data_IF_939543947233
#
_entry.id   IF_939543947233
#
_cell.length_a   1.000
_cell.length_b   1.000
_cell.length_c   1.000
_cell.angle_alpha   90.00
_cell.angle_beta   90.00
_cell.angle_gamma   90.00
#
_symmetry.space_group_name_H-M   'P 1'
#
loop_
_entity.id
_entity.type
_entity.pdbx_description
1 polymer ?
#
# COMPACT_ATOMS: atom_id res chain seq x y z
N UNK A 1 -15.39 26.92 23.58
CA UNK A 1 -14.16 26.88 23.73
C UNK A 1 -13.76 26.88 25.38
N UNK A 2 -12.69 25.94 25.63
CA UNK A 2 -12.47 25.33 27.25
C UNK A 2 -11.70 27.15 27.81
N UNK A 3 -12.07 27.04 28.88
CA UNK A 3 -11.31 28.29 29.67
C UNK A 3 -9.82 28.19 29.76
N UNK A 4 -9.43 29.22 29.06
CA UNK A 4 -7.93 29.75 28.86
C UNK A 4 -7.33 29.58 27.53
N UNK A 5 -7.86 29.34 26.43
CA UNK A 5 -7.04 29.48 25.32
C UNK A 5 -8.18 31.22 24.42
N UNK A 6 -6.94 32.10 24.37
CA UNK A 6 -7.36 33.13 23.94
C UNK A 6 -7.45 33.05 22.00
N UNK A 7 -8.30 34.01 21.57
CA UNK A 7 -8.11 33.62 20.05
C UNK A 7 -6.95 34.41 19.38
N UNK A 8 -6.24 34.80 20.23
CA UNK A 8 -4.49 35.36 19.62
C UNK A 8 -3.67 33.68 19.80
N UNK A 9 -3.80 33.26 21.14
CA UNK A 9 -3.14 31.67 21.61
C UNK A 9 -3.66 30.86 19.96
N UNK A 10 -4.85 30.61 19.77
CA UNK A 10 -4.97 30.04 18.75
C UNK A 10 -5.11 29.91 17.54
N UNK A 11 -4.38 31.56 17.04
CA UNK A 11 -4.13 32.04 15.93
C UNK A 11 -2.70 32.08 16.04
N UNK A 12 -2.10 31.78 17.14
CA UNK A 12 -0.44 31.51 17.15
C UNK A 12 -0.24 30.01 16.73
N UNK A 13 -0.62 29.08 17.47
CA UNK A 13 -1.27 27.51 16.98
C UNK A 13 -0.91 27.43 16.15
N UNK A 14 -2.07 27.86 15.30
CA UNK A 14 -2.57 27.62 14.24
C UNK A 14 -1.71 28.00 12.80
N UNK A 15 -1.14 29.20 12.95
CA UNK A 15 -0.15 28.98 12.40
C UNK A 15 1.31 28.78 12.21
N UNK A 16 1.81 28.13 13.42
CA UNK A 16 2.97 27.91 14.10
C UNK A 16 2.65 26.08 13.09
N UNK A 17 1.62 25.05 13.52
CA UNK A 17 0.76 23.71 12.60
C UNK A 17 1.39 24.44 11.42
N UNK A 18 1.00 25.51 11.04
CA UNK A 18 0.49 25.53 9.20
C UNK A 18 2.06 25.52 8.91
N UNK A 19 2.85 26.62 9.12
CA UNK A 19 4.62 26.68 8.65
C UNK A 19 4.90 25.02 9.11
N UNK A 20 5.38 24.65 10.05
CA UNK A 20 5.58 23.19 10.69
C UNK A 20 5.24 22.59 9.06
N UNK A 21 3.50 22.14 8.95
CA UNK A 21 3.46 21.30 8.53
C UNK A 21 4.23 21.46 7.02
N UNK A 22 3.63 22.97 6.53
CA UNK A 22 4.46 23.38 5.15
C UNK A 22 5.95 22.86 4.87
N UNK A 23 6.89 23.58 5.80
CA UNK A 23 8.41 23.13 5.84
C UNK A 23 8.21 21.57 6.30
N UNK A 24 7.30 20.86 6.20
CA UNK A 24 7.39 19.20 6.85
C UNK A 24 7.16 18.58 4.89
N UNK A 25 6.26 19.27 4.39
CA UNK A 25 5.56 18.53 3.05
C UNK A 25 6.76 19.10 1.86
N UNK A 26 7.54 20.74 2.10
CA UNK A 26 8.46 21.04 1.39
C UNK A 26 9.83 20.17 1.43
N UNK A 27 10.35 19.57 2.68
CA UNK A 27 11.34 19.38 2.46
C UNK A 27 11.20 17.29 2.61
N UNK A 28 10.23 17.07 2.78
CA UNK A 28 9.87 15.63 2.17
C UNK A 28 9.69 15.48 0.26
N UNK A 29 9.42 16.99 -0.07
CA UNK A 29 9.23 17.06 -1.30
C UNK A 29 10.95 16.54 -1.82
N UNK A 30 11.73 17.22 -1.15
CA UNK A 30 13.53 17.61 -1.74
C UNK A 30 14.04 16.46 -0.93
N UNK A 31 13.58 15.70 -0.32
CA UNK A 31 13.95 13.98 0.14
C UNK A 31 13.29 13.30 -1.25
N UNK A 32 12.13 13.22 -1.34
CA UNK A 32 11.84 12.53 -2.51
C UNK A 32 12.52 12.76 -3.76
N UNK A 33 13.15 13.64 -4.26
CA UNK A 33 14.04 14.25 -5.25
C UNK A 33 15.85 13.68 -5.41
N UNK A 34 16.02 13.85 -3.76
CA UNK A 34 17.41 13.60 -3.39
C UNK A 34 17.25 12.03 -3.94
N UNK A 35 18.68 11.79 -5.24
CA UNK A 35 19.02 10.71 -6.17
C UNK A 35 20.46 10.20 -5.20
N UNK A 36 20.22 9.03 -4.79
CA UNK A 36 21.58 8.58 -4.22
C UNK A 36 22.07 7.72 -5.53
N UNK A 37 23.75 7.47 -5.38
CA UNK A 37 24.44 6.82 -6.72
C UNK A 37 24.22 5.62 -6.66
N UNK A 38 24.62 4.83 -7.52
CA UNK A 38 25.16 3.61 -7.25
C UNK A 38 26.16 2.92 -6.36
N UNK A 39 27.04 3.77 -5.71
CA UNK A 39 27.56 3.63 -4.86
C UNK A 39 27.20 3.40 -3.25
N UNK A 40 26.61 4.30 -3.12
CA UNK A 40 25.27 4.92 -1.62
C UNK A 40 24.50 3.38 -1.90
N UNK A 41 23.65 2.98 -2.75
CA UNK A 41 22.43 1.93 -2.57
C UNK A 41 23.68 0.63 -2.23
N UNK A 42 24.32 0.28 -3.48
CA UNK A 42 25.96 -0.81 -2.98
C UNK A 42 25.94 -0.65 -1.47
N UNK A 43 26.73 0.46 -0.59
CA UNK A 43 26.96 0.55 0.20
C UNK A 43 25.42 0.11 1.48
N UNK A 44 24.53 0.65 1.08
CA UNK A 44 23.74 0.08 1.53
C UNK A 44 22.56 -0.91 2.04
N UNK A 45 23.35 -1.63 0.52
CA UNK A 45 22.86 -3.02 0.53
C UNK A 45 23.91 -3.74 0.69
N UNK A 46 25.14 -3.95 1.16
CA UNK A 46 25.79 -5.06 1.62
C UNK A 46 25.73 -4.47 3.28
N UNK A 47 24.93 -3.62 3.84
CA UNK A 47 25.12 -3.44 5.30
C UNK A 47 23.59 -4.38 5.39
N UNK A 48 22.61 -4.01 5.04
CA UNK A 48 21.38 -3.73 4.90
C UNK A 48 20.85 -5.03 4.11
N UNK A 49 21.48 -6.21 3.74
CA UNK A 49 20.99 -6.85 2.92
C UNK A 49 19.57 -8.09 3.16
N UNK A 50 19.49 -8.12 4.31
CA UNK A 50 18.52 -9.13 5.19
C UNK A 50 16.98 -8.20 4.60
N UNK A 51 17.18 -6.68 4.42
CA UNK A 51 15.83 -5.95 4.41
C UNK A 51 15.26 -5.88 3.25
N UNK A 52 16.64 -5.83 2.31
CA UNK A 52 16.44 -5.94 0.85
C UNK A 52 15.69 -7.18 0.06
N UNK A 53 15.83 -8.06 0.77
CA UNK A 53 15.79 -9.98 0.27
C UNK A 53 14.13 -9.72 -0.37
N UNK A 54 13.90 -10.44 -1.12
CA UNK A 54 12.17 -10.87 -1.19
C UNK A 54 12.25 -12.18 -1.61
N UNK A 55 11.05 -13.39 -1.52
CA UNK A 55 10.80 -14.29 -1.60
C UNK A 55 9.57 -14.30 -2.41
N UNK A 56 9.71 -15.28 -3.42
CA UNK A 56 8.20 -15.97 -3.89
C UNK A 56 7.42 -17.14 -3.01
N UNK A 57 6.05 -16.73 -2.12
CA UNK A 57 5.17 -17.39 -1.68
C UNK A 57 4.17 -18.08 -2.36
N UNK A 58 3.16 -19.04 -2.07
CA UNK A 58 1.81 -18.96 -1.86
C UNK A 58 1.51 -18.65 -0.10
N UNK A 59 0.56 -17.66 -0.03
CA UNK A 59 -0.05 -17.97 1.24
C UNK A 59 -1.96 -17.72 1.18
N UNK A 60 -2.17 -18.32 2.17
CA UNK A 60 -3.40 -18.59 2.26
C UNK A 60 -3.77 -18.25 4.31
N UNK A 61 -5.18 -17.60 4.36
CA UNK A 61 -5.83 -17.16 5.63
C UNK A 61 -6.66 -18.22 5.28
N UNK A 62 -6.94 -18.79 6.98
CA UNK A 62 -8.21 -19.72 7.19
C UNK A 62 -9.10 -19.12 8.07
N UNK A 63 -10.26 -18.98 8.32
CA UNK A 63 -11.02 -18.54 9.00
C UNK A 63 -10.77 -19.36 10.94
N UNK A 64 -10.47 -20.17 11.12
CA UNK A 64 -9.60 -21.30 12.15
C UNK A 64 -8.44 -21.81 12.07
N UNK A 65 -7.50 -22.46 12.80
CA UNK A 65 -6.05 -23.04 12.72
C UNK A 65 -6.50 -24.38 12.37
N UNK A 66 -8.08 -25.14 13.11
CA UNK A 66 -7.77 -26.53 12.35
C UNK A 66 -7.98 -26.96 11.24
N UNK A 67 -8.55 -25.94 10.37
CA UNK A 67 -8.52 -25.58 8.25
C UNK A 67 -6.97 -25.62 8.45
N UNK A 68 -6.25 -24.50 9.00
CA UNK A 68 -4.82 -24.57 8.31
C UNK A 68 -4.22 -25.65 8.54
N UNK A 69 -4.20 -26.30 9.67
CA UNK A 69 -3.41 -27.93 9.46
C UNK A 69 -4.07 -28.42 8.68
N UNK A 70 -5.41 -29.02 8.50
CA UNK A 70 -6.16 -29.99 7.83
C UNK A 70 -5.45 -29.96 6.23
N UNK A 71 -4.91 -27.83 5.99
CA UNK A 71 -4.86 -27.76 4.69
C UNK A 71 -3.54 -28.23 4.64
N UNK A 72 -2.43 -28.00 5.32
CA UNK A 72 -1.07 -28.17 5.19
C UNK A 72 -0.87 -29.26 5.01
N UNK A 73 -1.30 -30.46 6.20
CA UNK A 73 -1.57 -31.89 5.91
C UNK A 73 -2.02 -32.61 4.36
N UNK A 74 -2.81 -31.69 3.56
CA UNK A 74 -2.94 -32.48 2.67
C UNK A 74 -2.01 -31.64 1.46
N UNK A 75 -1.45 -30.57 1.50
CA UNK A 75 -0.26 -30.26 0.84
C UNK A 75 0.15 -30.94 -0.23
N UNK A 76 0.29 -30.91 -1.58
CA UNK A 76 1.72 -32.09 -1.79
C UNK A 76 2.80 -30.59 -1.77
N UNK A 77 3.60 -31.67 -1.77
CA UNK A 77 5.32 -31.27 -1.78
C UNK A 77 5.64 -30.15 -2.69
N UNK A 78 5.42 -30.26 -3.70
CA UNK A 78 5.64 -29.44 -4.97
C UNK A 78 4.60 -28.31 -5.47
N UNK A 79 3.71 -28.12 -4.18
CA UNK A 79 2.85 -26.99 -3.95
C UNK A 79 1.46 -27.07 -4.75
N UNK A 80 1.57 -27.51 -5.89
CA UNK A 80 0.70 -28.08 -6.95
C UNK A 80 -0.57 -27.82 -6.78
N UNK A 81 -0.88 -28.28 -5.46
CA UNK A 81 -2.43 -28.21 -5.28
C UNK A 81 -2.86 -27.09 -4.51
N UNK A 82 -2.03 -26.26 -4.01
CA UNK A 82 -2.36 -24.69 -3.37
C UNK A 82 -3.43 -24.36 -3.37
N UNK A 83 -3.69 -23.54 -4.42
CA UNK A 83 -4.80 -22.69 -5.01
C UNK A 83 -5.92 -23.73 -5.21
N UNK A 84 -6.21 -25.05 -5.78
CA UNK A 84 -7.13 -26.12 -5.66
C UNK A 84 -7.56 -26.42 -4.47
N UNK A 85 -6.49 -25.61 -3.34
CA UNK A 85 -7.17 -26.65 -1.67
C UNK A 85 -7.63 -25.19 -1.25
N UNK A 86 -7.33 -24.03 -1.48
CA UNK A 86 -7.61 -22.94 -0.89
C UNK A 86 -8.45 -22.09 -1.36
N UNK A 87 -9.00 -22.46 -2.83
CA UNK A 87 -10.62 -22.65 -3.14
C UNK A 87 -11.69 -23.40 -2.52
N UNK A 88 -11.14 -24.48 -1.65
CA UNK A 88 -12.43 -25.11 -0.98
C UNK A 88 -12.72 -24.33 0.28
N UNK A 89 -11.87 -23.86 0.50
CA UNK A 89 -11.60 -22.75 2.29
C UNK A 89 -12.04 -21.67 1.66
N UNK A 90 -12.05 -20.87 1.00
CA UNK A 90 -12.87 -19.81 0.21
C UNK A 90 -14.23 -19.67 0.80
N UNK A 91 -14.69 -18.39 1.95
CA UNK A 91 -15.84 -18.17 2.54
C UNK A 91 -16.66 -17.12 1.45
N UNK A 92 -15.76 -16.20 0.44
CA UNK A 92 -16.56 -15.26 -0.43
C UNK A 92 -16.71 -15.95 -1.47
N UNK A 93 -17.91 -15.73 -1.90
CA UNK A 93 -18.55 -15.78 -3.49
C UNK A 93 -18.06 -14.77 -4.03
N UNK A 94 -17.89 -13.94 -3.20
CA UNK A 94 -16.90 -12.23 -3.86
C UNK A 94 -15.69 -12.54 -5.04
N UNK A 95 -14.56 -13.08 -3.99
CA UNK A 95 -13.31 -13.49 -4.32
C UNK A 95 -12.97 -14.76 -5.58
N UNK A 96 -14.33 -15.84 -5.81
CA UNK A 96 -14.40 -16.73 -6.69
C UNK A 96 -15.47 -15.84 -7.86
N UNK A 97 -16.57 -15.59 -7.80
CA UNK A 97 -17.12 -14.97 -8.78
C UNK A 97 -16.69 -13.07 -9.47
N UNK A 98 -16.25 -12.79 -8.92
CA UNK A 98 -15.30 -11.17 -8.69
C UNK A 98 -14.45 -11.42 -10.06
N UNK A 99 -13.36 -12.42 -9.87
CA UNK A 99 -11.72 -12.64 -10.65
C UNK A 99 -11.93 -13.86 -11.20
N UNK A 100 -12.89 -14.89 -11.36
CA UNK A 100 -12.75 -16.27 -11.85
C UNK A 100 -11.57 -17.04 -11.62
N UNK A 101 -10.33 -16.15 -11.05
CA UNK A 101 -9.40 -16.96 -10.48
C UNK A 101 -9.43 -17.57 -9.90
N UNK A 102 -8.85 -18.37 -9.13
CA UNK A 102 -8.99 -19.41 -7.76
C UNK A 102 -8.26 -17.68 -6.14
N UNK A 103 -8.67 -17.72 -5.26
CA UNK A 103 -8.00 -17.08 -4.32
C UNK A 103 -6.53 -17.00 -4.45
N UNK A 104 -6.24 -15.53 -4.61
CA UNK A 104 -5.12 -15.21 -5.25
C UNK A 104 -4.07 -15.13 -4.45
N UNK A 105 -3.27 -16.56 -4.28
CA UNK A 105 -2.57 -17.18 -3.24
C UNK A 105 -1.14 -16.74 -3.19
N UNK A 106 -0.83 -16.74 -4.71
CA UNK A 106 0.75 -16.13 -4.91
C UNK A 106 1.60 -14.90 -4.49
N UNK A 107 2.40 -14.35 -3.96
CA UNK A 107 3.20 -13.38 -3.84
C UNK A 107 4.52 -13.44 -4.58
N UNK A 108 4.73 -13.20 -5.70
CA UNK A 108 6.03 -12.70 -6.10
C UNK A 108 7.14 -11.31 -5.78
N UNK A 109 8.36 -11.57 -5.35
CA UNK A 109 9.38 -10.54 -4.84
C UNK A 109 8.73 -9.89 -3.70
N UNK A 110 7.97 -10.59 -2.66
CA UNK A 110 7.43 -9.73 -1.65
C UNK A 110 8.63 -9.57 -0.40
N UNK A 111 8.91 -8.87 -0.11
CA UNK A 111 9.74 -7.92 0.52
C UNK A 111 9.43 -8.28 2.27
N UNK A 112 10.24 -8.11 2.77
CA UNK A 112 10.22 -8.47 4.34
C UNK A 112 9.05 -7.38 4.85
N UNK A 113 9.34 -6.02 4.65
CA UNK A 113 8.87 -4.65 5.01
C UNK A 113 7.46 -4.98 4.81
N UNK A 114 7.16 -5.51 3.24
CA UNK A 114 6.10 -5.20 2.79
C UNK A 114 5.00 -6.57 3.02
N UNK A 115 5.85 -7.73 3.50
CA UNK A 115 4.95 -8.68 4.53
C UNK A 115 4.70 -8.25 5.80
N UNK A 116 5.49 -7.50 7.02
CA UNK A 116 4.84 -6.81 7.99
C UNK A 116 3.79 -6.20 7.92
N UNK A 117 3.15 -5.55 6.94
CA UNK A 117 2.16 -4.63 6.49
C UNK A 117 0.74 -5.40 6.17
N UNK A 118 0.89 -6.61 6.04
CA UNK A 118 -0.48 -7.26 5.75
C UNK A 118 -0.61 -7.64 6.89
N UNK A 119 -2.21 -7.88 7.23
CA UNK A 119 -3.05 -8.33 8.08
C UNK A 119 -3.06 -9.94 8.52
N UNK A 120 -2.21 -10.88 8.18
CA UNK A 120 -2.38 -11.96 8.17
C UNK A 120 -1.64 -12.62 9.68
N UNK A 121 -1.58 -13.76 10.26
CA UNK A 121 -1.36 -14.43 10.78
C UNK A 121 -0.03 -14.45 11.62
N UNK A 122 0.65 -14.84 10.41
CA UNK A 122 1.61 -15.17 10.11
C UNK A 122 2.95 -13.89 10.03
N UNK A 123 2.26 -12.55 9.60
CA UNK A 123 3.00 -11.59 9.99
C UNK A 123 2.99 -10.42 10.78
N UNK A 124 2.17 -11.15 12.10
CA UNK A 124 1.66 -10.26 13.44
C UNK A 124 3.42 -10.37 14.45
N UNK A 125 3.58 -9.49 15.02
CA UNK A 125 4.77 -9.74 15.76
C UNK A 125 4.56 -10.58 17.25
N UNK A 126 5.37 -11.44 17.66
CA UNK A 126 5.00 -12.29 18.56
C UNK A 126 5.07 -11.62 19.67
N UNK A 127 3.65 -12.43 20.61
CA UNK A 127 3.15 -11.78 21.94
C UNK A 127 3.62 -11.03 22.86
N UNK A 128 5.57 -11.63 23.32
CA UNK A 128 5.77 -10.76 24.29
C UNK A 128 7.21 -9.60 24.14
N UNK A 129 7.10 -9.89 22.76
CA UNK A 129 8.10 -8.45 21.74
C UNK A 129 6.92 -8.17 20.85
N UNK A 130 6.80 -7.06 20.64
CA UNK A 130 6.21 -6.08 19.60
C UNK A 130 7.20 -5.91 18.46
N UNK A 131 8.15 -5.86 18.99
CA UNK A 131 9.74 -5.85 17.57
C UNK A 131 10.15 -6.67 16.69
N UNK A 132 9.78 -8.04 17.08
CA UNK A 132 9.73 -9.47 16.95
C UNK A 132 8.75 -10.10 15.83
N UNK A 133 9.58 -11.17 14.93
CA UNK A 133 8.70 -11.36 13.58
C UNK A 133 8.96 -12.67 13.39
N UNK A 134 8.96 -13.83 14.67
CA UNK A 134 9.47 -15.45 14.57
C UNK A 134 9.65 -15.81 13.12
N UNK A 135 8.17 -15.87 12.61
CA UNK A 135 7.83 -16.32 11.23
C UNK A 135 8.05 -16.07 10.30
N UNK A 136 7.61 -14.39 10.24
CA UNK A 136 8.88 -13.90 9.35
C UNK A 136 10.50 -14.08 9.17
N UNK A 137 11.19 -13.92 10.38
CA UNK A 137 12.76 -14.31 10.58
C UNK A 137 12.66 -15.93 9.75
N UNK A 138 11.77 -16.74 10.12
CA UNK A 138 11.75 -17.93 9.41
C UNK A 138 11.88 -17.63 7.85
N UNK A 139 10.79 -17.43 7.64
CA UNK A 139 10.62 -17.44 6.18
C UNK A 139 11.79 -16.59 5.29
N UNK A 140 12.40 -15.41 5.97
CA UNK A 140 13.32 -14.75 4.98
C UNK A 140 14.65 -15.53 5.92
N UNK A 141 15.38 -16.38 6.17
CA UNK A 141 16.28 -17.28 6.32
C UNK A 141 16.91 -17.87 5.17
N UNK A 142 17.92 -17.54 5.22
CA UNK A 142 18.58 -17.94 4.04
C UNK A 142 19.06 -19.91 3.89
N UNK A 143 18.44 -20.73 5.05
CA UNK A 143 18.66 -21.87 5.35
C UNK A 143 17.40 -22.55 4.99
N UNK A 144 16.25 -21.59 4.14
CA UNK A 144 15.36 -21.88 3.47
C UNK A 144 14.91 -22.52 1.87
N UNK A 145 14.46 -23.01 1.50
CA UNK A 145 14.41 -23.94 0.33
C UNK A 145 13.00 -23.81 -0.02
N UNK A 146 13.19 -23.99 -1.75
CA UNK A 146 11.90 -24.20 -2.23
C UNK A 146 10.79 -25.15 -1.71
N UNK A 147 9.77 -25.60 -1.34
CA UNK A 147 8.84 -26.48 -0.83
C UNK A 147 8.92 -25.93 0.64
N UNK A 148 9.61 -25.73 1.18
CA UNK A 148 9.42 -25.48 2.70
C UNK A 148 8.29 -24.63 2.91
N UNK A 149 7.44 -25.19 4.42
CA UNK A 149 5.96 -24.79 4.74
C UNK A 149 6.07 -24.51 5.71
N UNK A 150 5.48 -23.23 6.07
CA UNK A 150 5.14 -22.54 7.96
C UNK A 150 3.94 -22.37 7.84
N UNK A 151 3.25 -23.01 8.72
CA UNK A 151 1.76 -22.77 9.42
C UNK A 151 1.73 -21.83 10.65
N UNK A 152 1.40 -20.50 10.74
CA UNK A 152 1.48 -20.04 11.95
C UNK A 152 -0.11 -19.49 12.76
N UNK A 153 -0.78 -20.09 13.83
CA UNK A 153 -2.03 -19.86 13.86
C UNK A 153 -2.97 -20.38 12.47
N UNK A 154 -3.79 -19.38 11.43
CA UNK A 154 -5.07 -18.95 10.90
C UNK A 154 -3.97 -19.28 9.44
N UNK A 155 -2.83 -19.07 9.37
CA UNK A 155 -1.91 -18.65 7.78
C UNK A 155 -1.23 -20.05 7.71
N UNK A 156 -0.82 -20.28 6.60
CA UNK A 156 -0.44 -21.24 5.36
C UNK A 156 0.45 -20.76 4.97
N UNK A 157 1.71 -20.97 4.58
CA UNK A 157 3.03 -20.10 3.53
C UNK A 157 3.28 -21.32 3.19
N UNK A 158 3.59 -21.46 1.70
CA UNK A 158 4.45 -22.52 0.58
C UNK A 158 5.65 -21.39 -0.03
N UNK A 159 6.88 -21.61 0.81
CA UNK A 159 7.95 -21.05 -0.12
C UNK A 159 8.06 -21.62 -1.58
N UNK A 160 7.95 -20.69 -2.65
CA UNK A 160 8.09 -21.33 -3.64
C UNK A 160 9.42 -21.17 -4.59
N UNK A 161 10.15 -19.98 -3.82
CA UNK A 161 11.57 -19.26 -4.00
C UNK A 161 12.34 -18.63 -2.81
N UNK A 162 12.91 -19.53 -1.97
CA UNK A 162 13.72 -18.69 -0.78
C UNK A 162 14.27 -17.66 -1.22
N UNK A 163 14.63 -16.59 -0.41
CA UNK A 163 15.48 -15.02 -0.33
C UNK A 163 16.58 -15.10 -1.19
N UNK A 164 15.80 -13.80 -1.94
CA UNK A 164 16.91 -13.67 -3.42
C UNK A 164 16.78 -11.53 -3.58
N UNK A 165 17.71 -11.69 -4.14
CA UNK A 165 17.49 -10.03 -4.64
C UNK A 165 16.99 -9.81 -5.90
N UNK A 166 15.93 -8.97 -5.55
CA UNK A 166 14.95 -8.79 -7.04
C UNK A 166 15.42 -7.79 -8.11
N UNK A 167 15.90 -8.61 -8.97
CA UNK A 167 16.01 -7.09 -10.12
C UNK A 167 15.41 -6.35 -11.01
N UNK A 168 14.02 -7.22 -10.13
CA UNK A 168 12.43 -6.59 -10.57
C UNK A 168 12.54 -5.18 -11.03
N UNK A 169 12.24 -4.64 -12.50
CA UNK A 169 12.19 -2.92 -11.63
C UNK A 169 11.08 -2.53 -11.34
N UNK A 170 10.66 -1.22 -10.52
CA UNK A 170 9.31 -0.95 -10.02
C UNK A 170 8.81 -0.44 -11.79
N UNK A 171 7.59 -0.19 -11.12
CA UNK A 171 6.57 0.45 -12.37
C UNK A 171 5.73 1.41 -11.76
N UNK A 172 5.35 2.88 -13.53
CA UNK A 172 4.35 3.32 -13.04
C UNK A 172 3.78 3.52 -13.74
N UNK A 173 2.41 3.65 -12.76
CA UNK A 173 1.36 3.49 -13.48
C UNK A 173 -0.02 4.86 -13.17
N UNK A 174 -1.18 4.93 -14.17
CA UNK A 174 -2.00 5.72 -13.85
C UNK A 174 -2.76 5.29 -13.65
N UNK A 175 -3.96 5.97 -13.12
CA UNK A 175 -5.73 5.07 -12.48
C UNK A 175 -6.35 5.91 -12.57
N UNK A 176 -7.83 5.28 -12.70
CA UNK A 176 -8.98 6.33 -12.63
C UNK A 176 -9.85 5.11 -11.82
N UNK A 177 -10.72 5.74 -10.26
CA UNK A 177 -10.82 4.04 -9.77
C UNK A 177 -12.46 4.91 -9.89
N UNK A 178 -13.31 3.85 -10.22
CA UNK A 178 -14.85 4.07 -10.48
C UNK A 178 -15.59 3.22 -9.11
N UNK A 179 -16.30 3.54 -8.49
CA UNK A 179 -16.87 2.79 -6.93
C UNK A 179 -17.64 1.99 -7.29
N UNK A 180 -18.77 1.06 -6.91
CA UNK A 180 -20.16 0.95 -7.12
C UNK A 180 -20.66 1.98 -5.81
N UNK A 181 -21.68 2.10 -5.98
CA UNK A 181 -22.71 3.01 -5.44
C UNK A 181 -23.65 2.38 -4.66
N UNK A 182 -23.83 2.48 -3.89
CA UNK A 182 -25.28 1.39 -3.19
C UNK A 182 -26.06 2.44 -3.18
N UNK A 183 -26.94 1.95 -3.78
CA UNK A 183 -28.34 2.72 -4.09
C UNK A 183 -29.22 3.23 -2.39
N UNK A 184 -29.06 4.19 -1.60
CA UNK A 184 -30.04 4.34 -0.58
C UNK A 184 -31.17 4.14 -0.65
N UNK A 185 -32.02 2.97 -0.45
CA UNK A 185 -32.96 2.37 -0.47
C UNK A 185 -33.88 3.50 0.65
N UNK A 186 -34.40 4.43 -0.38
CA UNK A 186 -35.76 4.69 0.93
C UNK A 186 -36.64 4.35 1.90
N UNK A 187 -36.35 3.75 3.04
CA UNK A 187 -36.55 3.54 4.26
C UNK A 187 -35.60 3.78 5.77
N UNK A 188 -36.64 4.52 6.31
CA UNK A 188 -35.66 4.36 7.90
C UNK A 188 -34.90 5.93 8.54
N UNK A 189 -35.70 7.20 7.78
CA UNK A 189 -35.33 7.96 8.79
C UNK A 189 -35.53 7.92 10.57
N UNK A 190 -34.51 7.67 10.88
CA UNK A 190 -34.96 7.56 12.26
C UNK A 190 -35.48 8.90 12.80
N UNK A 191 -36.22 9.12 13.85
CA UNK A 191 -36.93 10.16 14.44
C UNK A 191 -35.19 11.54 15.05
N UNK A 192 -34.47 11.32 14.97
CA UNK A 192 -33.06 11.68 15.58
C UNK A 192 -32.14 12.51 14.54
N UNK A 193 -32.19 12.26 13.70
CA UNK A 193 -31.65 12.90 12.59
C UNK A 193 -30.45 13.24 12.07
N UNK A 194 -29.81 11.84 12.63
CA UNK A 194 -28.04 11.42 12.89
C UNK A 194 -27.78 11.06 11.03
N UNK A 195 -26.98 12.12 10.47
CA UNK A 195 -26.40 11.89 8.76
C UNK A 195 -25.39 10.71 9.02
N UNK A 196 -25.89 9.20 8.89
CA UNK A 196 -24.56 8.06 8.63
C UNK A 196 -24.29 7.91 7.39
N UNK A 197 -23.91 9.26 6.64
CA UNK A 197 -23.51 9.16 5.14
C UNK A 197 -21.87 8.46 5.68
N UNK A 198 -21.82 7.26 6.02
CA UNK A 198 -20.93 6.61 5.87
C UNK A 198 -20.55 6.06 4.57
N UNK A 199 -19.81 6.27 3.52
CA UNK A 199 -19.19 5.18 2.47
C UNK A 199 -19.42 3.99 2.28
N UNK A 200 -20.55 3.83 1.84
CA UNK A 200 -20.97 1.86 1.96
C UNK A 200 -19.39 1.39 1.13
N UNK A 201 -19.34 0.29 1.87
CA UNK A 201 -18.39 -0.34 1.91
C UNK A 201 -18.30 -0.71 0.35
N UNK A 202 -17.25 -1.34 -0.54
CA UNK A 202 -18.39 -1.61 -1.85
C UNK A 202 -18.65 -3.08 -1.98
N UNK A 203 -18.10 -3.99 -0.71
CA UNK A 203 -18.74 -5.01 -0.37
C UNK A 203 -20.28 -5.32 -0.70
N UNK A 204 -21.11 -4.46 -0.16
CA UNK A 204 -22.59 -4.31 0.00
C UNK A 204 -22.74 -3.86 -0.72
N UNK A 205 -22.00 -3.54 -2.21
CA UNK A 205 -22.95 -3.29 -3.30
C UNK A 205 -23.54 -4.48 -4.67
N UNK A 206 -25.01 -4.12 -5.20
CA UNK A 206 -25.61 -5.05 -5.82
C UNK A 206 -24.89 -5.42 -7.30
N UNK A 207 -24.90 -6.66 -7.97
CA UNK A 207 -24.40 -6.67 -9.40
C UNK A 207 -25.00 -5.66 -10.05
N UNK A 208 -26.04 -5.17 -9.85
CA UNK A 208 -26.68 -3.68 -10.71
C UNK A 208 -25.76 -2.92 -10.55
N UNK A 209 -25.48 -2.33 -9.28
CA UNK A 209 -24.47 -1.49 -9.09
C UNK A 209 -23.15 -0.97 -9.44
N UNK A 210 -22.85 -2.98 -9.13
CA UNK A 210 -21.75 -2.87 -10.12
C UNK A 210 -21.04 -3.07 -11.85
N UNK A 211 -22.36 -3.00 -12.16
CA UNK A 211 -22.46 -3.09 -13.36
C UNK A 211 -22.83 -1.60 -14.10
N UNK A 212 -23.50 -0.94 -13.40
CA UNK A 212 -23.31 0.71 -13.65
C UNK A 212 -22.24 1.31 -13.73
N UNK A 213 -20.90 0.61 -12.58
CA UNK A 213 -19.84 1.40 -12.54
C UNK A 213 -19.19 1.02 -13.41
N UNK A 214 -19.19 -0.60 -13.82
CA UNK A 214 -18.49 -0.92 -15.33
C UNK A 214 -19.24 -0.01 -16.48
N UNK A 215 -19.98 0.49 -16.29
CA UNK A 215 -20.70 1.08 -17.48
C UNK A 215 -19.77 2.29 -17.72
N UNK A 216 -19.59 3.21 -16.47
CA UNK A 216 -19.29 4.73 -16.41
C UNK A 216 -17.46 4.04 -16.76
N UNK A 217 -16.79 3.21 -15.91
CA UNK A 217 -15.87 3.18 -16.29
C UNK A 217 -15.15 2.62 -18.01
N UNK A 218 -15.87 2.07 -17.99
CA UNK A 218 -16.36 1.82 -19.71
C UNK A 218 -16.37 2.74 -21.20
N UNK A 219 -17.41 3.70 -20.02
CA UNK A 219 -17.30 5.02 -20.98
C UNK A 219 -16.03 6.32 -21.33
N UNK A 220 -15.23 6.32 -19.51
CA UNK A 220 -14.26 7.02 -20.05
C UNK A 220 -13.18 6.80 -20.50
N UNK A 221 -12.87 4.88 -20.44
CA UNK A 221 -11.86 4.39 -21.50
C UNK A 221 -12.34 4.53 -23.01
N UNK A 222 -13.44 4.74 -23.47
CA UNK A 222 -14.05 5.03 -24.67
C UNK A 222 -13.57 5.79 -25.66
N UNK A 223 -13.92 7.49 -24.12
CA UNK A 223 -13.47 8.46 -24.43
C UNK A 223 -12.10 9.00 -24.68
N UNK A 224 -10.88 8.13 -23.43
CA UNK A 224 -9.61 7.86 -23.78
C UNK A 224 -9.30 7.54 -25.00
N UNK A 225 -9.82 6.10 -25.62
CA UNK A 225 -9.73 5.99 -26.77
C UNK A 225 -9.87 6.70 -28.01
N UNK A 226 -11.19 7.57 -27.91
CA UNK A 226 -11.84 8.50 -28.99
C UNK A 226 -10.94 9.47 -28.92
N UNK A 227 -10.00 9.71 -28.29
CA UNK A 227 -9.27 11.05 -27.88
C UNK A 227 -7.97 11.30 -28.10
N UNK A 228 -6.75 11.79 -27.80
CA UNK A 228 -5.66 12.26 -28.31
C UNK A 228 -4.56 11.01 -27.70
N UNK A 229 -5.14 10.05 -26.94
CA UNK A 229 -4.49 8.45 -26.44
C UNK A 229 -2.95 9.09 -25.73
N UNK A 230 -2.94 10.23 -25.03
CA UNK A 230 -1.86 10.23 -24.22
C UNK A 230 -1.23 10.17 -22.77
N UNK A 231 -0.86 10.69 -22.06
CA UNK A 231 -0.12 10.39 -20.94
C UNK A 231 -1.30 11.25 -20.39
N UNK A 232 -0.93 12.80 -20.99
CA UNK A 232 -1.59 13.93 -20.12
C UNK A 232 -3.26 14.14 -20.66
N UNK A 233 -3.52 13.23 -21.53
CA UNK A 233 -4.95 13.46 -22.11
C UNK A 233 -5.49 11.99 -21.28
N UNK A 234 -5.24 11.43 -20.40
CA UNK A 234 -5.69 10.27 -19.17
C UNK A 234 -5.55 11.14 -18.06
N UNK A 235 -4.39 11.58 -17.94
CA UNK A 235 -3.94 12.32 -16.54
C UNK A 235 -5.12 13.09 -15.99
N UNK A 236 -5.66 14.10 -17.55
CA UNK A 236 -6.85 14.96 -17.53
C UNK A 236 -8.03 14.10 -16.87
N UNK A 237 -7.97 13.24 -17.40
CA UNK A 237 -9.44 12.26 -17.27
C UNK A 237 -9.53 11.45 -16.04
N UNK A 238 -8.13 11.71 -15.34
CA UNK A 238 -7.92 11.15 -14.22
C UNK A 238 -8.23 12.33 -12.86
N UNK A 239 -8.17 13.69 -13.26
CA UNK A 239 -8.67 14.36 -12.37
C UNK A 239 -9.81 14.78 -12.17
N UNK A 240 -10.55 14.46 -13.57
CA UNK A 240 -12.39 14.91 -13.47
C UNK A 240 -12.85 13.48 -13.05
N UNK A 241 -12.63 12.49 -13.15
CA UNK A 241 -13.48 11.06 -12.84
C UNK A 241 -12.72 9.88 -12.35
N UNK A 242 -11.76 10.13 -11.41
CA UNK A 242 -11.59 9.30 -10.60
C UNK A 242 -11.67 9.98 -9.26
N UNK A 243 -12.50 8.96 -8.17
CA UNK A 243 -12.90 8.66 -6.72
C UNK A 243 -12.04 7.59 -6.04
N UNK A 244 -10.55 8.22 -6.21
CA UNK A 244 -9.53 8.07 -5.59
C UNK A 244 -8.35 9.26 -4.97
N UNK A 245 -7.71 9.32 -3.62
CA UNK A 245 -7.15 10.72 -2.96
C UNK A 245 -6.38 11.00 -4.06
N UNK A 246 -5.65 10.26 -5.26
CA UNK A 246 -4.57 10.58 -5.86
C UNK A 246 -5.15 11.47 -7.39
N UNK A 247 -6.61 11.76 -7.36
CA UNK A 247 -6.99 12.17 -8.62
C UNK A 247 -6.25 14.07 -8.53
N UNK A 248 -5.96 14.66 -7.71
CA UNK A 248 -5.17 15.82 -8.03
C UNK A 248 -3.74 16.03 -8.99
N UNK A 249 -3.50 14.45 -8.63
CA UNK A 249 -1.94 14.64 -9.66
C UNK A 249 -2.10 13.60 -10.80
N UNK A 250 -3.68 13.57 -11.47
CA UNK A 250 -3.88 12.86 -12.70
C UNK A 250 -4.17 11.37 -12.48
N UNK A 251 -3.92 10.87 -10.97
CA UNK A 251 -4.05 9.31 -10.63
C UNK A 251 -2.46 8.84 -10.81
N UNK A 252 -1.61 9.27 -10.54
CA UNK A 252 -0.13 8.69 -10.79
C UNK A 252 0.22 7.90 -9.54
N UNK A 253 0.70 6.78 -10.03
CA UNK A 253 1.69 6.13 -8.96
C UNK A 253 2.89 5.62 -9.39
N UNK A 254 3.90 6.50 -8.95
CA UNK A 254 5.28 6.40 -8.96
C UNK A 254 5.79 5.18 -8.95
N UNK A 255 7.06 4.30 -9.09
CA UNK A 255 7.57 3.29 -8.33
C UNK A 255 6.71 2.61 -7.72
N UNK A 256 5.77 1.45 -8.40
CA UNK A 256 5.22 0.44 -7.57
C UNK A 256 6.16 -0.71 -7.51
N UNK A 257 6.14 -1.31 -6.30
CA UNK A 257 6.86 -2.63 -6.16
C UNK A 257 5.73 -3.68 -6.26
N UNK A 258 6.45 -4.92 -6.74
CA UNK A 258 5.21 -5.86 -6.49
C UNK A 258 4.94 -6.28 -4.91
N UNK A 259 3.32 -6.40 -4.97
CA UNK A 259 2.64 -6.91 -3.80
C UNK A 259 2.39 -5.42 -3.21
N UNK A 260 2.74 -4.53 -3.46
CA UNK A 260 2.23 -2.47 -3.00
C UNK A 260 0.92 -2.75 -3.18
N UNK A 261 0.12 -3.02 -4.12
CA UNK A 261 -1.16 -2.80 -4.57
C UNK A 261 -2.08 -4.18 -4.35
N UNK A 262 -3.30 -4.35 -4.11
CA UNK A 262 -4.43 -5.23 -4.32
C UNK A 262 -3.97 -6.37 -5.40
N UNK A 263 -3.89 -7.60 -5.24
CA UNK A 263 -3.71 -8.57 -6.43
C UNK A 263 -4.02 -8.46 -7.72
N UNK A 264 -5.63 -8.16 -8.02
CA UNK A 264 -5.62 -7.86 -9.35
C UNK A 264 -5.13 -6.62 -10.54
N UNK A 265 -5.14 -5.81 -9.20
CA UNK A 265 -4.21 -4.56 -9.85
C UNK A 265 -2.37 -4.93 -10.19
N UNK A 266 -1.79 -5.24 -8.82
CA UNK A 266 -0.73 -5.60 -9.14
C UNK A 266 -0.01 -7.05 -10.43
N UNK A 267 -1.05 -7.55 -10.57
CA UNK A 267 -1.18 -8.46 -11.40
C UNK A 267 -0.85 -7.79 -12.90
N UNK A 268 -1.72 -6.69 -12.74
CA UNK A 268 -1.98 -5.99 -14.01
C UNK A 268 -0.67 -5.33 -14.78
N UNK A 269 0.04 -4.66 -13.31
CA UNK A 269 0.93 -3.55 -13.51
C UNK A 269 2.18 -4.48 -13.69
N UNK A 270 2.68 -5.83 -13.07
CA UNK A 270 3.76 -6.62 -13.10
C UNK A 270 3.72 -7.43 -14.64
N UNK A 271 2.54 -7.72 -15.38
CA UNK A 271 2.55 -8.52 -16.47
C UNK A 271 3.54 -7.86 -17.15
N UNK A 272 4.51 -9.06 -17.82
CA UNK A 272 5.56 -9.01 -18.50
C UNK A 272 5.30 -8.48 -20.03
N UNK A 273 4.10 -8.39 -20.39
CA UNK A 273 4.11 -7.93 -21.73
C UNK A 273 3.73 -6.46 -21.43
N UNK A 274 3.66 -5.95 -20.58
CA UNK A 274 3.09 -4.36 -20.35
C UNK A 274 3.95 -3.36 -21.37
N UNK A 275 3.31 -2.52 -22.49
CA UNK A 275 4.21 -1.63 -22.75
C UNK A 275 3.57 -0.15 -22.51
N UNK A 276 4.44 1.14 -22.15
CA UNK A 276 4.03 2.04 -22.21
C UNK A 276 2.75 2.34 -23.30
N UNK A 277 1.68 3.49 -22.96
CA UNK A 277 0.26 3.25 -23.16
C UNK A 277 -0.50 1.84 -23.61
N UNK A 278 -0.55 1.21 -22.62
CA UNK A 278 -1.83 0.10 -22.26
C UNK A 278 -2.53 0.31 -21.43
N UNK A 279 -3.67 0.16 -21.94
CA UNK A 279 -4.85 0.21 -21.08
C UNK A 279 -5.59 -0.70 -21.01
N UNK A 280 -6.20 -0.87 -19.56
CA UNK A 280 -7.35 -1.72 -19.46
C UNK A 280 -7.91 -1.11 -18.51
N UNK A 281 -9.61 -1.97 -17.79
CA UNK A 281 -10.37 -2.02 -16.79
C UNK A 281 -9.89 -3.11 -15.72
N UNK A 282 -9.48 -2.93 -14.86
CA UNK A 282 -9.30 -4.09 -14.00
C UNK A 282 -10.19 -3.52 -12.47
N UNK A 283 -10.81 -4.91 -12.76
CA UNK A 283 -12.02 -5.15 -11.03
C UNK A 283 -10.89 -5.34 -9.97
N UNK A 284 -11.05 -4.67 -8.65
CA UNK A 284 -10.95 -5.06 -7.60
C UNK A 284 -11.94 -4.97 -6.55
N UNK A 285 -11.84 -5.04 -5.37
CA UNK A 285 -13.03 -5.18 -4.31
C UNK A 285 -13.18 -3.52 -3.92
N UNK A 286 -12.75 -2.42 -4.47
CA UNK A 286 -12.54 -1.23 -4.40
C UNK A 286 -13.47 -0.45 -5.36
N UNK A 287 -13.76 -1.32 -6.41
CA UNK A 287 -14.26 -0.86 -7.72
C UNK A 287 -13.89 -1.35 -9.03
N UNK A 288 -14.11 -0.35 -10.06
CA UNK A 288 -13.06 -0.70 -11.31
C UNK A 288 -12.42 0.40 -11.87
N UNK A 289 -10.59 -0.07 -11.81
CA UNK A 289 -9.39 0.63 -12.30
C UNK A 289 -9.75 0.76 -13.99
N UNK A 290 -9.41 1.99 -14.23
CA UNK A 290 -9.01 2.31 -15.84
C UNK A 290 -7.23 2.49 -15.51
N UNK A 291 -6.94 1.39 -16.17
CA UNK A 291 -5.21 1.87 -15.83
C UNK A 291 -4.62 2.27 -17.08
N UNK A 292 -3.68 2.53 -17.24
CA UNK A 292 -2.62 3.08 -17.80
C UNK A 292 -1.37 3.10 -17.41
N UNK A 293 -0.62 2.05 -18.37
CA UNK A 293 0.60 1.82 -18.14
C UNK A 293 1.95 2.76 -18.57
N UNK A 294 2.52 3.54 -17.66
CA UNK A 294 3.25 4.94 -17.88
C UNK A 294 4.60 4.37 -18.46
N UNK A 295 5.26 3.35 -17.27
CA UNK A 295 6.64 2.64 -18.01
C UNK A 295 7.06 1.44 -17.02
N UNK A 296 8.10 1.18 -16.96
CA UNK A 296 8.81 0.84 -15.98
C UNK A 296 9.88 1.56 -15.57
N UNK A 297 10.11 1.86 -13.84
CA UNK A 297 11.30 2.71 -13.76
C UNK A 297 12.57 2.41 -14.17
N UNK A 298 13.66 3.37 -13.31
CA UNK A 298 15.23 3.36 -13.73
C UNK A 298 15.87 2.08 -12.55
N UNK A 299 14.94 2.06 -11.10
CA UNK A 299 15.14 0.86 -9.92
C UNK A 299 14.77 0.29 -10.29
N UNK A 300 15.43 -0.90 -10.08
CA UNK A 300 15.30 -2.42 -9.59
C UNK A 300 14.32 -2.39 -7.89
N UNK A 301 13.76 -3.45 -7.99
CA UNK A 301 12.58 -3.47 -6.28
C UNK A 301 14.02 -2.67 -5.03
N UNK A 302 15.02 -3.64 -4.97
CA UNK A 302 15.87 -3.40 -4.05
C UNK A 302 16.66 -2.28 -3.92
N UNK A 303 17.06 -1.92 -5.22
CA UNK A 303 17.57 -0.22 -5.24
C UNK A 303 16.59 0.87 -5.22
N UNK A 304 15.14 0.70 -5.04
CA UNK A 304 14.34 1.59 -4.61
C UNK A 304 13.84 1.19 -3.22
N UNK A 305 14.13 0.26 -2.87
CA UNK A 305 13.67 -0.30 -1.31
C UNK A 305 15.14 0.62 -0.25
N UNK A 306 16.13 0.77 -1.03
CA UNK A 306 17.56 1.30 -0.23
C UNK A 306 17.29 2.58 -0.68
N UNK A 307 17.10 3.53 -1.59
CA UNK A 307 16.84 4.57 -1.87
C UNK A 307 15.96 5.44 -0.44
N UNK A 308 14.40 4.79 -0.95
CA UNK A 308 13.65 5.11 0.49
C UNK A 308 14.29 5.19 1.79
N UNK A 309 15.27 3.72 1.97
CA UNK A 309 15.59 3.83 3.65
C UNK A 309 16.61 4.94 3.72
N UNK A 310 17.61 5.25 2.74
CA UNK A 310 18.24 6.29 3.10
C UNK A 310 17.45 7.51 3.09
N UNK A 311 16.66 7.97 2.41
CA UNK A 311 15.97 9.03 2.45
C UNK A 311 15.10 8.65 3.86
N UNK A 312 14.61 8.00 4.25
CA UNK A 312 14.51 7.79 5.76
C UNK A 312 15.17 8.43 7.02
N UNK A 313 16.32 7.36 6.95
CA UNK A 313 17.81 8.43 7.54
C UNK A 313 18.01 9.51 7.58
N UNK A 314 18.16 9.83 6.51
CA UNK A 314 18.36 11.59 6.25
C UNK A 314 17.62 12.77 6.56
N UNK A 315 16.17 12.41 6.51
CA UNK A 315 15.13 12.41 7.69
C UNK A 315 15.70 12.63 9.21
N UNK A 316 15.74 11.50 9.19
CA UNK A 316 15.34 10.81 10.89
C UNK A 316 16.74 11.81 11.60
N UNK A 317 17.59 12.08 10.84
CA UNK A 317 18.82 12.64 11.22
C UNK A 317 18.72 13.87 11.05
N UNK A 318 18.37 14.85 10.15
CA UNK A 318 17.90 16.09 10.14
C UNK A 318 16.82 17.00 11.13
N UNK A 319 15.72 16.24 11.43
CA UNK A 319 14.95 16.35 12.69
C UNK A 319 16.05 16.56 13.78
N UNK A 320 16.69 15.41 13.78
CA UNK A 320 17.29 15.10 15.04
C UNK A 320 18.44 16.52 15.46
N UNK A 321 19.14 16.58 14.39
CA UNK A 321 19.99 17.87 14.38
C UNK A 321 19.16 19.30 14.66
N UNK A 322 17.46 19.22 14.19
CA UNK A 322 17.20 20.34 14.46
C UNK A 322 16.15 20.08 15.83
N UNK A 323 16.44 19.12 16.44
CA UNK A 323 15.73 19.11 17.89
C UNK A 323 16.75 19.58 19.07
N UNK A 324 18.12 19.00 18.62
CA UNK A 324 19.35 19.72 19.32
C UNK A 324 19.47 21.01 19.06
N UNK A 325 19.33 21.61 18.07
CA UNK A 325 19.48 23.20 18.01
C UNK A 325 17.95 24.05 18.87
N UNK A 326 16.88 22.92 18.77
CA UNK A 326 15.61 23.49 19.92
C UNK A 326 15.74 23.82 21.14
N UNK A 327 15.54 24.76 21.86
CA UNK A 327 15.35 25.07 23.13
C UNK A 327 14.18 24.49 23.66
N UNK A 328 12.97 23.68 24.47
CA UNK A 328 12.10 24.13 24.70
C UNK A 328 11.99 24.45 26.28
N UNK A 329 11.91 25.86 26.38
CA UNK A 329 11.33 26.40 28.00
C UNK A 329 10.23 25.81 28.22
N UNK A 330 9.98 25.15 29.61
CA UNK A 330 8.59 25.14 29.94
C UNK A 330 8.06 25.82 31.02
N UNK A 331 7.12 26.89 30.57
CA UNK A 331 6.66 28.08 31.61
C UNK A 331 6.22 26.84 32.77
N UNK A 332 6.27 27.79 34.05
CA UNK A 332 5.82 27.19 35.68
C UNK A 332 5.08 27.67 35.90
N UNK A 333 3.88 28.60 34.99
CA UNK A 333 2.59 28.46 35.08
C UNK A 333 1.81 27.59 34.13
N UNK A 334 2.08 26.15 34.47
CA UNK A 334 1.40 25.08 34.07
C UNK A 334 1.46 25.21 32.82
N UNK A 335 1.52 23.65 32.34
CA UNK A 335 1.58 23.08 31.02
C UNK A 335 0.90 23.71 29.53
N UNK A 336 0.68 24.81 29.76
CA UNK A 336 -0.35 25.29 28.12
C UNK A 336 0.61 26.15 27.61
N UNK A 337 1.85 26.68 27.75
CA UNK A 337 2.51 27.30 26.53
C UNK A 337 3.77 27.13 26.37
N UNK A 338 4.29 26.72 25.32
CA UNK A 338 5.84 26.56 24.89
C UNK A 338 6.39 27.51 24.51
N UNK A 339 7.58 28.33 24.69
CA UNK A 339 8.02 29.58 24.07
C UNK A 339 8.94 28.91 23.19
N UNK A 340 8.91 28.51 21.92
CA UNK A 340 10.51 28.04 21.11
C UNK A 340 11.46 28.93 21.13
N UNK A 341 12.25 28.88 21.51
CA UNK A 341 13.48 30.27 20.76
C UNK A 341 13.97 29.92 20.26
N UNK A 342 13.91 29.88 18.69
CA UNK A 342 14.66 29.72 17.71
C UNK A 342 15.25 30.94 17.34
N UNK A 343 16.61 30.62 18.03
CA UNK A 343 18.14 31.67 17.37
C UNK A 343 18.51 31.04 16.06
N UNK A 344 17.11 31.07 15.24
CA UNK A 344 18.00 30.24 13.80
C UNK A 344 18.22 31.56 12.99
N UNK A 345 19.75 32.21 13.13
CA UNK A 345 20.05 32.74 12.69
C UNK A 345 19.91 32.13 11.27
N UNK A 346 19.38 32.94 9.88
CA UNK A 346 19.33 32.65 8.58
C UNK A 346 20.14 33.01 7.51
#
# INVERSE_FOLDING_TARGET
MGQGVTEEVFRHEAKVSYIAQNYSEEYQEELNKKEYDDADLEAYRDENLADLQSVDIKLFEFDNEDDAIAFKNALKADGSNFAELASKYSSTDWDIEANKNPVETTYNGITYGTMKKLSYAICTPDTDDNTKHTSLDWLFSTDRKAGDVIQESTSVVYLVKPVYLSEQKTVSVRHILIKPVAQETEEETDEHGHDHSSASDATECTEEEWAEAYTKAKEILDEYENGDKTEDSFAALAKEYTEDSNGSDGGIYENVVPNQMVATFNAWCFDSSRQAGDTAIVKTKYGYHIMYFVGTGDYSVWQYTAQQALASEDSTDTISELEEKVTIKKSWFGSRYFEIDTDIDA
#
